data_IF_983141132144
#
_entry.id   IF_983141132144
#
_cell.length_a   1.000
_cell.length_b   1.000
_cell.length_c   1.000
_cell.angle_alpha   90.00
_cell.angle_beta   90.00
_cell.angle_gamma   90.00
#
_symmetry.space_group_name_H-M   'P 1'
#
loop_
_entity.id
_entity.type
_entity.pdbx_description
1 polymer ?
#
# COMPACT_ATOMS: atom_id res chain seq x y z
N UNK A 1 -3.86 20.77 26.28
CA UNK A 1 -2.98 19.46 27.00
C UNK A 1 -1.20 20.17 26.44
N UNK A 2 -0.71 19.70 28.02
CA UNK A 2 0.64 20.44 27.63
C UNK A 2 1.49 19.40 26.94
N UNK A 3 2.46 19.92 26.17
CA UNK A 3 3.51 19.19 25.60
C UNK A 3 4.01 17.95 25.98
N UNK A 4 4.60 18.27 27.72
CA UNK A 4 4.73 17.13 28.47
C UNK A 4 3.56 15.79 28.15
N UNK A 5 2.38 16.32 28.80
CA UNK A 5 1.72 15.17 28.89
C UNK A 5 1.19 14.79 27.11
N UNK A 6 1.48 14.87 26.56
CA UNK A 6 1.15 14.37 25.09
C UNK A 6 2.13 13.22 24.88
N UNK A 7 3.72 14.18 25.08
CA UNK A 7 4.87 13.11 24.84
C UNK A 7 4.79 11.68 25.63
N UNK A 8 4.09 12.21 27.01
CA UNK A 8 4.20 11.00 28.28
C UNK A 8 3.10 9.90 27.73
N UNK A 9 1.70 10.50 27.02
CA UNK A 9 0.63 9.16 26.60
C UNK A 9 1.39 8.63 25.44
N UNK A 10 2.21 9.03 24.66
CA UNK A 10 3.08 8.73 23.46
C UNK A 10 3.81 7.51 23.89
N UNK A 11 4.21 8.06 24.94
CA UNK A 11 5.61 6.81 25.23
C UNK A 11 4.68 5.66 25.64
N UNK A 12 3.67 6.17 26.63
CA UNK A 12 3.12 5.31 27.10
C UNK A 12 2.45 4.12 26.16
N UNK A 13 1.93 4.72 25.62
CA UNK A 13 1.18 3.52 24.13
C UNK A 13 2.35 2.95 23.37
N UNK A 14 3.39 3.47 22.79
CA UNK A 14 4.64 2.52 22.26
C UNK A 14 4.93 1.52 23.24
N UNK A 15 5.12 2.48 24.49
CA UNK A 15 5.73 1.07 25.80
C UNK A 15 4.30 0.17 25.99
N UNK A 16 2.88 0.02 25.78
CA UNK A 16 2.14 -0.96 25.89
C UNK A 16 1.80 -1.51 25.37
N UNK A 17 2.05 -0.63 23.43
CA UNK A 17 2.20 -1.95 22.05
C UNK A 17 3.72 -2.04 21.83
N UNK A 18 4.78 -1.82 22.51
CA UNK A 18 5.51 -2.39 22.07
C UNK A 18 6.02 -4.04 23.02
N UNK A 19 5.54 -4.40 24.22
CA UNK A 19 5.51 -5.15 25.00
C UNK A 19 4.67 -5.93 25.03
N UNK A 20 3.69 -5.96 24.43
CA UNK A 20 2.25 -6.77 23.60
C UNK A 20 3.19 -7.58 22.68
N UNK A 21 3.92 -6.88 21.82
CA UNK A 21 4.40 -7.77 20.89
C UNK A 21 5.62 -8.29 21.18
N UNK A 22 6.48 -7.91 22.09
CA UNK A 22 7.53 -8.60 22.19
C UNK A 22 7.30 -9.35 23.13
N UNK A 23 6.30 -9.57 24.43
CA UNK A 23 5.63 -11.42 24.76
C UNK A 23 5.13 -11.56 23.92
N UNK A 24 4.66 -11.30 22.60
CA UNK A 24 4.12 -12.64 21.61
C UNK A 24 5.23 -13.28 21.14
N UNK A 25 5.79 -12.14 20.66
CA UNK A 25 7.31 -12.90 19.91
C UNK A 25 8.11 -14.09 20.19
N UNK A 26 8.02 -13.64 21.80
CA UNK A 26 9.38 -14.31 23.08
C UNK A 26 8.12 -15.51 23.39
N UNK A 27 6.75 -15.51 23.41
CA UNK A 27 6.19 -17.05 23.49
C UNK A 27 5.98 -17.37 22.11
N UNK A 28 6.01 -16.89 21.33
CA UNK A 28 6.15 -18.10 19.74
C UNK A 28 7.68 -18.57 19.92
N UNK A 29 8.27 -17.89 20.11
CA UNK A 29 9.79 -18.60 20.31
C UNK A 29 10.38 -19.95 21.40
N UNK A 30 9.45 -19.37 22.06
CA UNK A 30 10.01 -20.20 23.27
C UNK A 30 9.21 -21.49 22.85
N UNK A 31 7.45 -21.43 21.81
CA UNK A 31 6.75 -22.40 21.38
C UNK A 31 7.46 -23.23 20.49
N UNK A 32 7.71 -22.29 19.51
CA UNK A 32 8.81 -23.34 18.68
C UNK A 32 10.15 -24.05 19.00
N UNK A 33 10.96 -23.55 19.98
CA UNK A 33 11.95 -23.83 20.38
C UNK A 33 11.71 -25.23 21.11
N UNK A 34 10.48 -25.43 22.13
CA UNK A 34 10.16 -26.05 23.26
C UNK A 34 9.35 -27.46 21.58
N UNK A 35 9.10 -26.97 21.02
CA UNK A 35 8.50 -28.57 19.48
C UNK A 35 9.59 -28.45 18.98
N UNK A 36 10.82 -28.33 19.24
CA UNK A 36 11.73 -28.49 17.87
C UNK A 36 12.03 -27.69 16.31
N UNK A 37 11.20 -26.88 16.33
CA UNK A 37 10.28 -26.02 15.10
C UNK A 37 11.12 -24.71 14.70
N UNK A 38 12.23 -24.64 15.31
CA UNK A 38 12.71 -23.29 15.64
C UNK A 38 13.74 -22.76 14.28
N UNK A 39 13.51 -23.50 13.24
CA UNK A 39 13.75 -23.15 11.73
C UNK A 39 13.12 -22.63 11.15
N UNK A 40 11.30 -23.03 11.65
CA UNK A 40 9.99 -22.88 10.94
C UNK A 40 9.96 -21.67 11.38
N UNK A 41 10.35 -20.64 12.62
CA UNK A 41 10.22 -19.65 13.29
C UNK A 41 10.95 -18.88 12.34
N UNK A 42 12.14 -19.01 11.87
CA UNK A 42 12.86 -18.32 11.40
C UNK A 42 12.57 -17.63 10.13
N UNK A 43 12.31 -19.36 9.19
CA UNK A 43 11.82 -19.31 8.15
C UNK A 43 10.57 -18.09 8.31
N UNK A 44 9.51 -18.20 8.71
CA UNK A 44 8.26 -17.41 9.14
C UNK A 44 8.81 -15.74 9.73
N UNK A 45 9.61 -15.67 10.37
CA UNK A 45 9.96 -14.65 11.13
C UNK A 45 10.55 -13.59 9.98
N UNK A 46 11.43 -14.00 8.70
CA UNK A 46 12.45 -13.20 7.98
C UNK A 46 11.68 -13.01 6.74
N UNK A 47 10.54 -13.67 6.69
CA UNK A 47 9.29 -13.54 5.82
C UNK A 47 8.73 -12.85 5.92
N UNK A 48 8.14 -12.39 7.08
CA UNK A 48 7.19 -11.49 7.36
C UNK A 48 8.06 -9.69 6.78
N UNK A 49 9.51 -10.37 7.81
CA UNK A 49 10.30 -8.95 7.83
C UNK A 49 10.79 -8.89 6.92
N UNK A 50 11.59 -9.40 5.55
CA UNK A 50 11.60 -8.85 4.58
C UNK A 50 10.41 -9.05 3.39
N UNK A 51 9.28 -9.03 3.95
CA UNK A 51 7.82 -8.67 2.83
C UNK A 51 7.73 -7.12 3.79
N UNK A 52 7.73 -6.63 4.79
CA UNK A 52 7.81 -5.45 5.80
C UNK A 52 8.39 -4.45 4.63
N UNK A 53 9.75 -5.01 4.60
CA UNK A 53 11.01 -4.27 4.46
C UNK A 53 10.71 -3.56 2.67
N UNK A 54 10.64 -4.65 1.68
CA UNK A 54 10.31 -4.70 0.64
C UNK A 54 9.09 -3.78 0.16
N UNK A 55 7.85 -3.57 0.72
CA UNK A 55 7.19 -3.21 0.41
C UNK A 55 7.09 -1.85 0.92
N UNK A 56 8.14 -1.19 2.19
CA UNK A 56 7.77 0.17 2.72
C UNK A 56 8.65 0.81 1.63
N UNK A 57 9.93 -0.50 1.19
CA UNK A 57 10.87 0.70 0.24
C UNK A 57 9.82 0.65 -1.26
N UNK A 58 9.43 -0.27 -1.81
CA UNK A 58 8.61 0.41 -2.93
C UNK A 58 7.66 0.97 -2.92
N UNK A 59 6.85 1.48 -1.49
CA UNK A 59 5.59 2.54 -1.53
C UNK A 59 6.63 3.83 -1.09
N UNK A 60 7.69 4.06 -0.53
CA UNK A 60 8.41 4.83 -0.40
C UNK A 60 9.61 5.41 -1.71
N UNK A 61 9.47 4.18 -2.63
CA UNK A 61 9.81 4.77 -4.03
C UNK A 61 9.18 5.10 -4.83
N UNK A 62 7.59 4.67 -4.91
CA UNK A 62 6.46 5.13 -5.59
C UNK A 62 6.06 6.20 -5.64
N UNK A 63 6.31 6.39 -3.88
CA UNK A 63 6.00 8.29 -3.38
C UNK A 63 6.87 8.76 -3.86
N UNK A 64 7.86 9.21 -3.82
CA UNK A 64 9.29 9.55 -3.80
C UNK A 64 9.32 9.81 -5.60
N UNK A 65 8.96 9.11 -6.45
CA UNK A 65 8.85 9.61 -7.52
C UNK A 65 7.85 10.38 -8.64
N UNK A 66 6.44 9.96 -7.53
CA UNK A 66 5.42 10.85 -7.46
C UNK A 66 5.62 12.26 -7.37
N UNK A 67 6.64 12.59 -6.02
CA UNK A 67 6.97 13.56 -5.05
C UNK A 67 7.75 14.40 -6.33
N UNK A 68 8.99 13.66 -7.07
CA UNK A 68 10.04 14.57 -8.03
C UNK A 68 9.14 14.58 -8.86
N UNK A 69 7.78 14.18 -9.55
CA UNK A 69 7.21 14.34 -11.08
C UNK A 69 6.95 15.50 -10.64
N UNK A 70 6.14 16.29 -9.18
CA UNK A 70 5.01 17.32 -8.91
C UNK A 70 6.30 18.40 -9.07
N UNK A 71 7.81 18.15 -8.39
CA UNK A 71 9.10 18.87 -7.86
C UNK A 71 9.03 19.20 -9.67
N UNK A 72 9.61 18.45 -10.70
CA UNK A 72 10.40 18.82 -11.99
C UNK A 72 9.10 19.19 -13.02
N UNK A 73 8.25 18.78 -13.02
CA UNK A 73 6.97 19.21 -14.00
C UNK A 73 6.05 20.39 -13.38
N UNK A 74 6.29 20.68 -11.86
CA UNK A 74 5.37 21.66 -11.49
C UNK A 74 6.05 23.22 -11.46
N UNK A 75 7.17 23.69 -12.20
CA UNK A 75 7.91 24.15 -12.32
C UNK A 75 9.16 24.57 -10.99
N UNK A 76 10.55 24.76 -11.72
CA UNK A 76 11.20 25.77 -10.48
C UNK A 76 10.77 27.05 -9.84
N UNK A 77 10.31 26.66 -8.52
CA UNK A 77 10.19 28.17 -7.82
C UNK A 77 8.49 28.00 -7.46
N UNK A 78 7.37 27.12 -7.79
CA UNK A 78 6.14 27.43 -7.14
C UNK A 78 5.62 26.79 -6.24
N UNK A 79 6.92 25.21 -6.08
CA UNK A 79 6.31 24.34 -5.01
C UNK A 79 7.12 24.92 -3.81
N UNK A 80 7.89 26.33 -3.10
CA UNK A 80 7.71 26.90 -2.05
C UNK A 80 7.81 28.36 -2.53
N UNK A 81 6.97 28.83 -2.74
CA UNK A 81 6.91 30.52 -3.29
C UNK A 81 6.16 30.47 -1.57
N UNK A 82 6.54 31.41 -0.83
CA UNK A 82 6.18 32.31 -0.57
C UNK A 82 4.48 32.21 -0.61
N UNK A 83 3.26 31.60 0.49
CA UNK A 83 1.88 31.67 0.49
C UNK A 83 1.30 31.19 1.77
N UNK A 84 1.85 29.61 1.68
CA UNK A 84 1.12 29.34 3.47
C UNK A 84 1.96 29.01 4.31
N UNK A 85 3.03 28.49 3.74
CA UNK A 85 4.18 27.80 4.53
C UNK A 85 5.25 28.81 5.80
N UNK A 86 5.65 30.03 4.63
CA UNK A 86 6.08 31.26 5.67
C UNK A 86 5.35 31.69 6.60
N UNK A 87 3.89 31.50 6.44
CA UNK A 87 3.34 32.13 7.82
C UNK A 87 3.05 31.41 9.10
N UNK A 88 3.40 29.98 8.89
CA UNK A 88 3.70 28.65 9.95
C UNK A 88 5.19 28.97 10.66
N UNK A 89 5.94 30.08 10.87
CA UNK A 89 7.01 30.34 12.26
C UNK A 89 6.90 29.22 13.30
N UNK A 90 7.68 28.12 13.00
CA UNK A 90 7.80 27.56 14.54
C UNK A 90 9.23 27.42 15.06
N UNK A 91 9.24 28.77 16.07
CA UNK A 91 10.24 28.69 16.57
C UNK A 91 11.16 27.84 16.97
N UNK A 92 11.27 26.81 17.24
CA UNK A 92 12.13 25.65 17.09
C UNK A 92 12.91 24.83 16.36
N UNK A 93 12.71 25.21 14.92
CA UNK A 93 13.31 24.55 13.78
C UNK A 93 13.79 25.52 12.78
N UNK A 94 13.97 26.93 12.81
CA UNK A 94 14.18 27.59 11.57
C UNK A 94 13.52 27.69 10.61
N UNK A 95 14.04 27.76 9.05
CA UNK A 95 12.86 27.85 8.21
C UNK A 95 12.08 27.27 7.64
N UNK A 96 10.78 28.03 7.27
CA UNK A 96 9.87 27.19 7.50
C UNK A 96 9.87 25.98 6.38
N UNK A 97 10.61 25.86 5.32
CA UNK A 97 10.77 24.80 4.47
C UNK A 97 11.49 23.54 4.52
N UNK A 98 12.65 23.66 5.79
CA UNK A 98 13.23 22.47 6.26
C UNK A 98 12.30 21.94 7.34
N UNK A 99 11.54 22.81 7.74
CA UNK A 99 10.46 22.15 8.30
C UNK A 99 9.57 21.44 7.90
N UNK A 100 9.20 21.36 6.41
CA UNK A 100 8.09 20.61 5.37
C UNK A 100 8.85 19.92 5.04
N UNK A 101 10.15 19.47 4.68
CA UNK A 101 10.95 18.55 3.93
C UNK A 101 10.84 17.52 4.91
N UNK A 102 11.43 17.90 6.59
CA UNK A 102 10.97 17.15 7.72
C UNK A 102 10.22 16.23 7.89
N UNK A 103 9.05 17.29 8.56
CA UNK A 103 7.64 16.75 8.39
C UNK A 103 6.85 15.32 6.75
N UNK A 104 7.14 16.07 6.00
CA UNK A 104 6.51 15.51 4.62
C UNK A 104 7.79 13.66 4.70
N UNK A 105 9.18 13.71 4.83
CA UNK A 105 9.80 12.74 4.97
C UNK A 105 9.53 11.90 6.13
N UNK A 106 9.29 12.37 7.20
CA UNK A 106 8.63 11.82 8.40
C UNK A 106 6.89 10.90 8.66
N UNK A 107 6.48 11.74 7.33
CA UNK A 107 5.20 11.39 6.97
C UNK A 107 5.28 10.03 6.29
N UNK A 108 6.07 10.59 5.17
CA UNK A 108 6.16 9.06 4.29
C UNK A 108 7.04 7.82 4.85
N UNK A 109 8.20 8.21 5.57
CA UNK A 109 8.40 7.11 6.69
C UNK A 109 7.33 6.38 7.35
N UNK A 110 6.78 7.36 7.85
CA UNK A 110 5.65 6.33 8.59
C UNK A 110 4.62 5.35 7.67
N UNK A 111 4.24 6.83 6.60
CA UNK A 111 3.05 5.48 5.84
C UNK A 111 3.77 4.83 5.17
N UNK A 112 5.34 5.06 4.53
CA UNK A 112 5.81 3.56 4.50
C UNK A 112 6.12 2.34 5.16
N UNK A 113 6.06 2.75 6.57
CA UNK A 113 6.24 1.35 7.21
C UNK A 113 4.63 0.91 8.07
N UNK A 114 3.55 1.38 7.45
CA UNK A 114 2.31 1.51 7.59
C UNK A 114 1.83 -0.19 6.23
N UNK A 115 2.40 0.54 5.20
CA UNK A 115 2.16 0.12 3.75
C UNK A 115 3.49 -1.67 3.97
N UNK A 116 4.47 -1.62 4.84
CA UNK A 116 5.02 -2.49 4.71
C UNK A 116 4.42 -3.74 6.10
N UNK A 117 3.94 -2.95 6.71
CA UNK A 117 3.00 -3.59 7.88
C UNK A 117 1.66 -4.47 7.49
N UNK A 118 1.35 -3.85 6.63
CA UNK A 118 -0.06 -4.28 6.40
C UNK A 118 0.27 -5.19 5.00
N UNK A 119 1.39 -4.69 4.19
CA UNK A 119 1.84 -6.25 3.56
C UNK A 119 2.21 -7.62 3.71
N UNK A 120 2.94 -6.99 5.44
CA UNK A 120 3.39 -8.29 5.72
C UNK A 120 2.32 -8.95 6.76
N UNK A 121 1.67 -8.76 6.62
CA UNK A 121 0.28 -9.71 7.43
C UNK A 121 -0.29 -10.86 5.75
N UNK A 122 0.48 -10.44 4.92
CA UNK A 122 0.01 -11.78 3.61
C UNK A 122 1.63 -12.33 3.09
N UNK A 123 2.55 -12.10 4.48
CA UNK A 123 3.64 -13.48 4.03
C UNK A 123 3.39 -14.63 3.30
N UNK A 124 2.08 -15.06 3.88
CA UNK A 124 1.87 -16.37 3.47
C UNK A 124 1.98 -16.50 1.87
N UNK A 125 1.08 -15.75 1.38
CA UNK A 125 0.75 -15.32 0.27
C UNK A 125 1.89 -15.48 -0.96
N UNK A 126 3.08 -14.41 -0.33
CA UNK A 126 4.35 -13.97 -0.63
C UNK A 126 4.95 -15.23 -0.60
N UNK A 127 5.05 -15.97 0.31
CA UNK A 127 6.28 -17.52 0.61
C UNK A 127 5.45 -18.27 -0.38
N UNK A 128 4.14 -18.63 -0.29
CA UNK A 128 4.02 -19.52 -1.51
C UNK A 128 3.80 -19.38 -2.99
N UNK A 129 3.67 -18.07 -3.04
CA UNK A 129 3.81 -17.83 -4.78
C UNK A 129 5.23 -17.84 -4.76
N UNK A 130 6.34 -17.54 -4.15
CA UNK A 130 8.10 -17.63 -4.17
C UNK A 130 8.43 -19.37 -4.48
N UNK A 131 7.44 -20.10 -3.50
CA UNK A 131 7.98 -21.48 -3.58
C UNK A 131 6.58 -22.51 -4.63
N UNK A 132 5.90 -21.78 -5.33
CA UNK A 132 4.89 -21.95 -6.62
C UNK A 132 5.33 -23.62 -7.19
N UNK A 133 4.90 -24.42 -7.36
CA UNK A 133 4.92 -25.44 -7.86
C UNK A 133 3.74 -26.28 -9.05
N UNK A 134 4.39 -26.76 -10.08
CA UNK A 134 3.24 -27.06 -11.13
C UNK A 134 2.89 -28.12 -10.31
N UNK A 135 1.37 -28.51 -10.53
CA UNK A 135 0.46 -29.59 -10.66
C UNK A 135 0.61 -30.85 -11.60
N UNK A 136 1.87 -30.86 -11.87
CA UNK A 136 1.95 -32.46 -12.86
C UNK A 136 1.16 -33.27 -12.63
N UNK A 137 0.47 -33.92 -13.89
CA UNK A 137 -0.59 -35.24 -14.18
C UNK A 137 -2.01 -34.56 -13.89
N UNK A 138 -2.18 -33.67 -13.80
CA UNK A 138 -3.80 -33.10 -13.94
C UNK A 138 -4.13 -32.07 -15.00
N UNK A 139 -4.89 -31.76 -15.35
CA UNK A 139 -5.39 -31.22 -16.43
C UNK A 139 -5.37 -29.27 -16.00
N UNK A 140 -4.89 -28.97 -17.30
CA UNK A 140 -4.92 -27.44 -16.81
C UNK A 140 -6.47 -27.08 -16.55
N UNK A 141 -6.88 -26.15 -16.34
CA UNK A 141 -8.06 -25.33 -16.20
C UNK A 141 -8.72 -25.09 -17.59
N UNK A 142 -10.05 -25.73 -18.13
CA UNK A 142 -10.74 -25.75 -19.16
C UNK A 142 -11.26 -24.43 -19.96
N UNK A 143 -11.26 -23.43 -18.92
CA UNK A 143 -11.42 -22.16 -19.37
C UNK A 143 -10.55 -21.17 -19.57
N UNK A 144 -9.54 -21.22 -19.08
CA UNK A 144 -8.40 -19.96 -19.66
C UNK A 144 -7.37 -20.75 -19.28
N UNK A 145 -6.62 -21.95 -19.21
CA UNK A 145 -5.69 -22.80 -19.63
C UNK A 145 -4.44 -22.69 -18.44
N UNK A 146 -5.39 -22.54 -17.32
CA UNK A 146 -4.04 -22.40 -16.40
C UNK A 146 -4.07 -23.90 -15.72
N UNK A 147 -2.76 -24.06 -14.93
CA UNK A 147 -2.55 -24.46 -14.20
C UNK A 147 -3.17 -24.74 -12.83
N UNK A 148 -3.36 -25.67 -11.72
CA UNK A 148 -3.96 -25.62 -10.60
C UNK A 148 -3.32 -24.57 -9.62
N UNK A 149 -1.64 -24.80 -9.96
CA UNK A 149 -0.90 -23.91 -8.99
C UNK A 149 -0.84 -22.75 -9.23
N UNK A 150 -1.17 -22.41 -10.24
CA UNK A 150 -1.63 -20.48 -10.56
C UNK A 150 -2.74 -20.34 -9.76
N UNK A 151 -3.97 -20.85 -9.46
CA UNK A 151 -4.85 -20.45 -8.59
C UNK A 151 -4.44 -20.94 -7.16
N UNK A 152 -3.86 -21.99 -6.58
CA UNK A 152 -3.62 -21.61 -4.91
C UNK A 152 -2.07 -20.69 -4.87
N UNK A 153 -1.48 -20.79 -5.60
CA UNK A 153 0.01 -19.89 -4.92
C UNK A 153 -0.06 -18.29 -5.55
N UNK A 154 -0.55 -18.58 -7.20
CA UNK A 154 0.30 -17.28 -7.72
C UNK A 154 -1.02 -16.10 -7.89
N UNK A 155 -2.36 -16.66 -7.87
CA UNK A 155 -3.87 -15.71 -7.89
C UNK A 155 -3.79 -14.82 -6.51
N UNK A 156 -3.93 -15.56 -5.56
CA UNK A 156 -3.64 -14.98 -4.37
C UNK A 156 -2.52 -13.87 -4.05
N UNK A 157 -1.59 -14.12 -4.31
CA UNK A 157 -0.18 -12.97 -4.25
C UNK A 157 -0.62 -11.32 -5.00
N UNK A 158 -1.39 -12.17 -6.83
CA UNK A 158 -1.45 -10.73 -7.36
C UNK A 158 -2.89 -10.29 -7.04
N UNK A 159 -3.67 -10.78 -6.33
CA UNK A 159 -4.83 -10.23 -5.38
C UNK A 159 -4.71 -9.18 -4.56
N UNK A 160 -3.36 -9.89 -3.55
CA UNK A 160 -2.79 -8.99 -2.62
C UNK A 160 -1.88 -7.67 -3.37
N UNK A 161 -1.24 -8.21 -4.10
CA UNK A 161 0.11 -7.06 -5.32
C UNK A 161 -1.09 -5.85 -5.57
N UNK A 162 -2.45 -6.43 -6.33
CA UNK A 162 -3.41 -5.38 -6.78
C UNK A 162 -3.48 -4.57 -5.82
N UNK A 163 -4.80 -5.37 -4.55
CA UNK A 163 -4.91 -4.23 -3.52
C UNK A 163 -4.01 -3.42 -2.96
N UNK A 164 -2.89 -4.00 -2.40
CA UNK A 164 -1.63 -3.22 -1.80
C UNK A 164 -0.99 -2.05 -3.26
N UNK A 165 -1.00 -2.19 -4.34
CA UNK A 165 -1.00 -1.07 -5.69
C UNK A 165 -1.96 -0.28 -5.31
N UNK A 166 -3.32 -0.46 -5.12
CA UNK A 166 -4.61 0.32 -5.33
C UNK A 166 -4.36 1.39 -4.21
N UNK A 167 -4.20 0.70 -2.78
CA UNK A 167 -4.25 1.45 -1.91
C UNK A 167 -3.10 2.30 -1.70
N UNK A 168 -1.71 1.85 -2.15
CA UNK A 168 -0.68 3.26 -2.40
C UNK A 168 -1.09 4.23 -3.63
N UNK A 169 -1.78 4.00 -4.63
CA UNK A 169 -2.47 5.02 -5.41
C UNK A 169 -3.49 5.69 -5.10
N UNK A 170 -4.24 5.06 -4.40
CA UNK A 170 -5.03 6.14 -3.25
C UNK A 170 -4.15 6.98 -2.40
N UNK A 171 -3.55 6.86 -1.16
CA UNK A 171 -2.81 7.12 -0.65
C UNK A 171 -2.17 8.56 -1.32
N UNK A 172 -1.04 8.28 -2.70
CA UNK A 172 -0.45 8.93 -3.05
C UNK A 172 -1.33 10.38 -3.89
N UNK A 173 -2.46 9.80 -4.17
CA UNK A 173 -3.34 10.97 -4.82
C UNK A 173 -3.69 11.73 -3.98
N UNK A 174 -4.32 11.23 -2.65
CA UNK A 174 -4.76 12.31 -1.27
C UNK A 174 -3.51 12.91 -0.96
N UNK A 175 -1.99 12.15 -1.13
CA UNK A 175 -1.13 13.09 -0.32
C UNK A 175 -0.82 14.22 -1.54
N UNK A 176 -0.43 13.71 -2.99
CA UNK A 176 -0.41 14.43 -4.06
C UNK A 176 -1.63 15.88 -4.04
N UNK A 177 -2.91 15.56 -3.92
CA UNK A 177 -3.78 16.37 -3.49
C UNK A 177 -3.42 17.73 -2.33
N UNK A 178 -3.19 17.45 -1.23
CA UNK A 178 -2.89 18.13 0.32
C UNK A 178 -1.32 19.05 -0.48
N UNK A 179 -0.22 18.48 -1.21
CA UNK A 179 0.46 18.70 -1.42
C UNK A 179 0.28 20.32 -2.73
N UNK A 180 -0.87 19.85 -3.34
CA UNK A 180 -1.44 20.40 -4.76
C UNK A 180 -1.92 22.05 -3.87
N UNK A 181 -2.86 21.59 -2.92
CA UNK A 181 -3.32 22.52 -1.69
C UNK A 181 -2.32 23.26 -1.18
N UNK A 182 -1.24 22.89 -0.48
CA UNK A 182 -0.50 23.48 0.29
C UNK A 182 0.77 24.54 -0.83
N UNK A 183 0.76 24.17 -1.77
CA UNK A 183 1.40 24.82 -2.92
C UNK A 183 0.36 26.15 -3.49
N UNK A 184 -0.74 26.43 -2.96
CA UNK A 184 -1.54 27.26 -3.40
C UNK A 184 -1.84 26.82 -4.82
N UNK A 185 -1.57 25.28 -5.59
CA UNK A 185 -1.80 25.18 -6.98
C UNK A 185 -3.28 24.74 -7.43
N UNK A 186 -4.32 24.90 -6.08
CA UNK A 186 -5.49 25.16 -5.93
C UNK A 186 -5.95 26.07 -5.28
N UNK A 187 -6.42 27.10 -5.83
CA UNK A 187 -7.00 28.02 -5.29
C UNK A 187 -9.10 28.21 -5.06
N UNK A 188 -9.21 28.31 -3.60
CA UNK A 188 -10.86 28.71 -3.55
C UNK A 188 -11.01 30.08 -3.51
N UNK A 189 -11.75 30.52 -4.38
CA UNK A 189 -12.09 31.77 -4.55
C UNK A 189 -14.14 31.96 -4.10
N UNK A 190 -14.62 32.94 -4.35
CA UNK A 190 -16.03 32.89 -3.84
C UNK A 190 -16.67 32.85 -5.32
N UNK A 191 -16.32 32.72 -6.80
CA UNK A 191 -16.39 32.62 -7.78
C UNK A 191 -16.29 30.86 -7.76
N UNK A 192 -15.80 29.79 -7.47
CA UNK A 192 -15.41 28.85 -7.72
C UNK A 192 -14.00 28.32 -6.95
N UNK A 193 -13.42 26.99 -7.92
CA UNK A 193 -12.04 25.98 -7.45
C UNK A 193 -11.23 26.18 -8.90
N UNK A 194 -10.80 27.24 -8.42
CA UNK A 194 -9.60 27.73 -9.81
C UNK A 194 -8.37 26.31 -9.66
N UNK A 195 -7.99 25.59 -10.59
CA UNK A 195 -6.98 24.37 -10.42
C UNK A 195 -5.61 25.23 -11.92
N UNK A 196 -4.86 24.47 -11.26
CA UNK A 196 -3.55 25.69 -12.34
C UNK A 196 -3.30 24.08 -13.35
N UNK A 197 -3.03 24.05 -14.60
CA UNK A 197 -3.56 23.22 -15.44
C UNK A 197 -2.57 22.35 -15.48
N UNK A 198 -1.29 21.69 -14.52
CA UNK A 198 -0.67 21.17 -13.73
C UNK A 198 -1.20 20.10 -12.94
N UNK A 199 -1.99 20.44 -11.91
CA UNK A 199 -2.30 20.63 -11.04
C UNK A 199 -3.57 19.22 -11.81
N UNK A 200 -4.31 19.85 -12.32
CA UNK A 200 -5.61 19.36 -13.50
C UNK A 200 -5.16 18.24 -13.63
N UNK A 201 -4.24 18.07 -14.64
CA UNK A 201 -3.41 17.01 -15.43
C UNK A 201 -2.94 15.86 -14.31
N UNK A 202 -2.10 16.56 -13.57
CA UNK A 202 -1.69 15.34 -12.50
C UNK A 202 -2.64 14.26 -12.26
N UNK A 203 -3.56 15.25 -10.96
CA UNK A 203 -4.67 14.52 -10.12
C UNK A 203 -5.43 13.41 -11.34
N UNK A 204 -5.76 14.36 -12.52
CA UNK A 204 -7.01 13.65 -13.67
C UNK A 204 -6.06 12.39 -14.27
N UNK A 205 -4.64 12.68 -14.30
CA UNK A 205 -4.01 11.36 -14.64
C UNK A 205 -3.56 9.79 -13.37
N UNK A 206 -3.85 10.61 -12.28
CA UNK A 206 -4.04 9.64 -11.17
C UNK A 206 -4.93 8.91 -10.95
N UNK A 207 -6.10 9.50 -10.99
CA UNK A 207 -7.38 8.74 -10.78
C UNK A 207 -7.74 8.30 -12.23
N UNK A 208 -7.51 8.59 -13.53
CA UNK A 208 -7.35 7.62 -14.26
C UNK A 208 -7.07 6.39 -14.56
N UNK A 209 -5.48 6.58 -13.79
CA UNK A 209 -4.80 5.27 -13.77
C UNK A 209 -5.71 4.56 -12.59
N UNK A 210 -6.13 4.93 -11.59
CA UNK A 210 -7.19 4.18 -10.67
C UNK A 210 -8.25 3.76 -10.71
N UNK A 211 -9.20 4.31 -11.73
CA UNK A 211 -10.29 3.85 -12.44
C UNK A 211 -9.83 2.77 -13.94
N UNK A 212 -8.93 3.14 -14.12
CA UNK A 212 -8.27 2.46 -15.48
C UNK A 212 -7.69 1.20 -14.86
N UNK A 213 -7.27 0.79 -13.66
CA UNK A 213 -6.97 -0.19 -12.87
C UNK A 213 -7.35 -1.45 -13.16
N UNK A 214 -7.60 -2.43 -14.42
CA UNK A 214 -8.26 -3.10 -15.17
C UNK A 214 -7.86 -4.18 -15.20
N UNK A 215 -6.61 -4.38 -14.12
CA UNK A 215 -6.09 -5.52 -13.49
C UNK A 215 -7.06 -6.49 -12.60
N UNK A 216 -8.09 -5.93 -11.98
CA UNK A 216 -8.59 -6.52 -11.20
C UNK A 216 -9.71 -7.25 -12.27
N UNK A 217 -10.01 -6.48 -12.85
CA UNK A 217 -10.84 -7.58 -14.46
C UNK A 217 -10.28 -9.22 -14.28
N UNK A 218 -9.56 -8.99 -14.50
CA UNK A 218 -8.67 -10.14 -15.20
C UNK A 218 -8.52 -10.91 -14.26
N UNK A 219 -8.37 -10.63 -13.02
CA UNK A 219 -8.49 -11.23 -11.96
C UNK A 219 -9.57 -12.29 -11.20
N UNK A 220 -10.25 -10.97 -11.34
CA UNK A 220 -11.73 -11.65 -10.59
C UNK A 220 -12.41 -12.56 -11.25
N UNK A 221 -11.65 -12.11 -12.96
CA UNK A 221 -12.15 -13.80 -13.87
C UNK A 221 -11.58 -14.52 -13.50
N UNK A 222 -10.48 -14.69 -13.03
CA UNK A 222 -9.90 -16.08 -12.60
C UNK A 222 -10.78 -16.79 -11.21
N UNK A 223 -10.78 -15.62 -10.40
CA UNK A 223 -11.64 -15.74 -8.79
C UNK A 223 -12.87 -16.59 -9.06
N UNK A 224 -13.77 -16.58 -10.34
CA UNK A 224 -14.45 -16.77 -10.41
C UNK A 224 -14.63 -18.50 -10.79
N UNK A 225 -13.27 -18.92 -11.03
CA UNK A 225 -13.29 -20.48 -11.10
C UNK A 225 -13.26 -21.00 -9.60
N UNK A 226 -12.83 -20.07 -8.48
CA UNK A 226 -12.55 -20.44 -7.12
C UNK A 226 -13.99 -19.69 -6.22
N UNK A 227 -15.40 -19.65 -6.95
CA UNK A 227 -16.48 -18.88 -6.07
C UNK A 227 -17.27 -20.32 -5.92
N UNK A 228 -18.39 -19.99 -5.25
CA UNK A 228 -18.88 -20.64 -4.31
C UNK A 228 -20.48 -20.55 -5.55
N UNK A 229 -20.82 -20.93 -6.59
CA UNK A 229 -21.93 -21.00 -7.34
C UNK A 229 -23.59 -21.63 -6.82
N UNK A 230 -23.94 -21.52 -5.27
CA UNK A 230 -25.24 -21.58 -5.54
C UNK A 230 -25.15 -23.26 -4.27
N UNK A 231 -25.21 -24.12 -5.26
CA UNK A 231 -24.85 -25.31 -4.77
C UNK A 231 -23.83 -26.60 -4.52
N UNK A 232 -22.78 -25.86 -5.94
CA UNK A 232 -21.32 -26.23 -6.23
C UNK A 232 -20.12 -25.39 -5.85
N UNK A 233 -19.17 -25.96 -5.56
CA UNK A 233 -17.75 -24.98 -5.92
C UNK A 233 -17.30 -25.07 -7.11
N UNK A 234 -16.65 -23.88 -7.66
CA UNK A 234 -16.72 -23.84 -9.44
C UNK A 234 -17.53 -22.62 -9.76
N UNK A 235 -16.55 -22.14 -11.42
CA UNK A 235 -17.48 -21.50 -12.00
C UNK A 235 -18.70 -22.78 -13.03
N UNK A 236 -19.66 -21.99 -12.48
CA UNK A 236 -21.16 -22.70 -13.34
C UNK A 236 -21.26 -22.57 -14.88
N UNK A 237 -22.28 -22.68 -15.36
CA UNK A 237 -22.78 -22.24 -16.71
C UNK A 237 -22.89 -20.93 -16.74
N UNK A 238 -23.72 -20.36 -15.73
CA UNK A 238 -24.04 -18.70 -15.58
C UNK A 238 -23.07 -18.27 -15.26
N UNK A 239 -21.97 -18.72 -14.54
CA UNK A 239 -20.80 -17.52 -14.05
C UNK A 239 -19.60 -17.57 -15.03
N UNK A 240 -19.91 -18.68 -16.01
CA UNK A 240 -18.51 -18.90 -17.46
C UNK A 240 -19.61 -17.92 -18.70
N UNK A 241 -20.89 -18.04 -18.94
CA UNK A 241 -21.58 -17.74 -20.25
C UNK A 241 -22.14 -16.79 -19.84
N UNK A 242 -22.33 -15.69 -18.66
CA UNK A 242 -22.80 -14.35 -18.56
C UNK A 242 -21.79 -13.76 -17.64
N UNK A 243 -21.10 -14.17 -16.59
CA UNK A 243 -20.33 -13.13 -15.89
C UNK A 243 -19.05 -13.28 -16.22
N UNK A 244 -18.63 -14.05 -17.21
CA UNK A 244 -17.06 -13.79 -17.97
C UNK A 244 -16.93 -12.95 -18.63
N UNK A 245 -18.21 -12.43 -19.32
CA UNK A 245 -18.23 -11.72 -20.41
C UNK A 245 -18.45 -10.25 -19.76
N UNK A 246 -18.25 -9.84 -18.70
CA UNK A 246 -18.18 -9.13 -17.67
C UNK A 246 -16.98 -7.83 -17.48
N UNK A 247 -16.26 -9.15 -17.60
CA UNK A 247 -14.92 -8.83 -17.33
C UNK A 247 -13.86 -8.79 -18.29
#
# INVERSE_FOLDING_TARGET
>A
MNKKTIWIIALLFLATVGSTSLAGLFLDYEWFKANKGLEVFWVMFLTKFNVHALFSILFIALFLANFLLIRVLGGRGRIFTRNILDRIRIPAVGTSRNLLIIVVSAAVIFLGFIMGTTASAFWKEYIVFQNSVPFDGFPADPIFGKDLGFYLFSLPFYNFLYGWLMSCLVIITIFSTVLHLANGAISIKPEGVDFSLFCRAHLSILLAIIVLFGLSYRLSAYDLLLSWAGKFFGAGYTAVNSKLLAY
#
